data_IF_960746598268
#
_entry.id   IF_960746598268
#
_cell.length_a   1.000
_cell.length_b   1.000
_cell.length_c   1.000
_cell.angle_alpha   90.00
_cell.angle_beta   90.00
_cell.angle_gamma   90.00
#
_symmetry.space_group_name_H-M   'P 1'
#
loop_
_entity.id
_entity.type
_entity.pdbx_description
1 polymer ?
#
# COMPACT_ATOMS: atom_id res chain seq x y z
N UNK A 1 -16.34 -2.48 -0.62
CA UNK A 1 -14.57 -1.65 -0.70
C UNK A 1 -14.46 -1.97 -1.92
N UNK A 2 -15.22 -3.34 -2.33
CA UNK A 2 -14.43 -3.58 -3.93
C UNK A 2 -14.74 -2.92 -5.20
N UNK A 3 -16.02 -1.85 -5.07
CA UNK A 3 -16.18 -1.15 -6.07
C UNK A 3 -15.49 -0.04 -6.15
N UNK A 4 -15.85 0.21 -5.02
CA UNK A 4 -14.55 1.65 -4.75
C UNK A 4 -13.28 1.63 -5.47
N UNK A 5 -12.55 0.62 -5.28
CA UNK A 5 -11.09 -0.33 -6.01
C UNK A 5 -11.61 -0.20 -7.35
N UNK A 6 -12.42 -0.95 -7.80
CA UNK A 6 -12.74 -1.17 -9.41
C UNK A 6 -13.09 0.32 -9.54
N UNK A 7 -13.59 1.50 -9.64
CA UNK A 7 -13.60 2.38 -10.12
C UNK A 7 -12.79 3.58 -10.07
N UNK A 8 -11.76 3.47 -8.48
CA UNK A 8 -10.79 4.15 -8.84
C UNK A 8 -9.78 3.32 -9.51
N UNK A 9 -9.42 2.38 -9.59
CA UNK A 9 -8.46 2.10 -10.45
C UNK A 9 -8.17 2.22 -11.89
N UNK A 10 -9.55 2.69 -12.45
CA UNK A 10 -9.35 3.27 -13.61
C UNK A 10 -8.58 4.26 -13.65
N UNK A 11 -8.64 5.12 -12.67
CA UNK A 11 -7.30 6.37 -12.91
C UNK A 11 -6.14 5.74 -13.23
N UNK A 12 -5.56 4.83 -12.93
CA UNK A 12 -4.34 4.63 -13.06
C UNK A 12 -3.95 4.90 -13.92
N UNK A 13 -2.18 5.31 -13.80
CA UNK A 13 -1.27 5.80 -15.11
C UNK A 13 -0.40 4.64 -15.31
N UNK A 14 -1.18 3.65 -16.33
CA UNK A 14 -0.41 2.64 -16.51
C UNK A 14 -0.26 2.09 -18.20
N UNK A 15 0.47 3.12 -18.85
CA UNK A 15 0.90 3.17 -20.35
C UNK A 15 1.73 2.24 -20.39
N UNK A 16 2.71 1.68 -20.13
CA UNK A 16 3.80 0.78 -19.89
C UNK A 16 3.50 -0.71 -19.66
N UNK A 17 2.65 -0.96 -18.74
CA UNK A 17 2.95 -2.66 -18.07
C UNK A 17 1.05 -2.77 -18.13
N UNK A 18 0.55 -1.50 -18.73
CA UNK A 18 -1.43 -1.93 -18.79
C UNK A 18 -1.79 -2.74 -17.06
N UNK A 19 -1.10 -2.92 -16.19
CA UNK A 19 -1.31 -3.08 -14.91
C UNK A 19 -1.99 -2.32 -13.87
N UNK A 20 -3.33 -2.05 -14.01
CA UNK A 20 -3.96 -0.76 -13.14
C UNK A 20 -3.75 -1.40 -11.80
N UNK A 21 -3.99 -0.76 -10.70
CA UNK A 21 -3.65 -1.32 -9.18
C UNK A 21 -4.56 0.39 -8.58
N UNK A 22 -5.56 0.14 -7.54
CA UNK A 22 -6.17 0.75 -6.41
C UNK A 22 -5.23 0.39 -5.29
N UNK A 23 -5.42 1.32 -4.55
CA UNK A 23 -4.86 1.11 -2.56
C UNK A 23 -6.10 2.27 -2.10
N UNK A 24 -6.50 2.00 -1.07
CA UNK A 24 -7.14 2.66 -0.81
C UNK A 24 -6.55 2.05 1.02
N UNK A 25 -5.99 3.13 1.94
CA UNK A 25 -5.71 3.19 3.24
C UNK A 25 -7.03 3.72 4.17
N UNK A 26 -7.66 2.99 5.05
CA UNK A 26 -8.15 2.98 6.31
C UNK A 26 -8.22 3.42 7.57
N UNK A 27 -8.11 4.58 8.42
CA UNK A 27 -7.19 5.14 9.59
C UNK A 27 -8.32 4.88 10.44
N UNK A 28 -7.77 4.72 11.61
CA UNK A 28 -8.50 4.92 12.87
C UNK A 28 -9.53 5.49 13.14
N UNK A 29 -9.83 6.84 13.13
CA UNK A 29 -11.07 7.68 12.73
C UNK A 29 -11.53 7.35 11.60
N UNK A 30 -11.50 6.18 10.72
CA UNK A 30 -12.42 5.53 10.03
C UNK A 30 -12.54 6.58 8.40
N UNK A 31 -11.21 7.37 8.30
CA UNK A 31 -11.10 7.79 6.98
C UNK A 31 -10.24 7.09 5.76
N UNK A 32 -10.70 7.85 4.54
CA UNK A 32 -9.74 6.97 3.70
C UNK A 32 -9.05 7.70 2.79
N UNK A 33 -8.07 7.29 2.43
CA UNK A 33 -6.63 7.80 1.74
C UNK A 33 -6.77 6.74 0.53
N UNK A 34 -6.86 7.49 -1.05
CA UNK A 34 -7.06 6.52 -2.04
C UNK A 34 -5.76 6.49 -2.60
N UNK A 35 -4.94 6.21 -3.99
CA UNK A 35 -4.00 6.06 -4.13
C UNK A 35 -4.06 5.16 -5.49
N UNK A 36 -3.39 5.34 -6.51
CA UNK A 36 -3.25 4.44 -7.46
C UNK A 36 -2.13 4.08 -8.24
N UNK A 37 -1.70 3.22 -9.09
CA UNK A 37 -0.07 3.47 -9.40
C UNK A 37 0.08 4.26 -10.55
N UNK A 38 0.88 5.16 -10.90
CA UNK A 38 1.63 6.26 -11.59
C UNK A 38 2.82 5.89 -12.32
N UNK A 39 2.96 5.53 -13.70
CA UNK A 39 4.18 4.79 -14.21
C UNK A 39 4.94 6.09 -14.76
N UNK A 40 6.33 5.74 -15.03
CA UNK A 40 6.81 6.97 -15.70
C UNK A 40 7.74 6.30 -16.86
N UNK A 41 8.19 7.15 -17.81
CA UNK A 41 8.92 6.45 -18.86
C UNK A 41 10.31 6.98 -18.29
N UNK A 42 10.78 6.89 -16.73
CA UNK A 42 11.99 7.19 -15.92
C UNK A 42 11.46 6.10 -14.87
N UNK A 43 11.62 5.01 -14.98
CA UNK A 43 11.03 3.50 -14.38
C UNK A 43 11.10 4.03 -12.98
N UNK A 44 12.67 4.44 -12.43
CA UNK A 44 12.78 4.14 -11.31
C UNK A 44 11.49 5.79 -10.26
N UNK A 45 11.14 6.69 -11.28
CA UNK A 45 10.14 7.66 -10.87
C UNK A 45 8.71 6.94 -10.70
N UNK A 46 8.68 5.77 -11.03
CA UNK A 46 7.34 5.22 -11.06
C UNK A 46 6.86 5.06 -9.27
N UNK A 47 5.37 5.25 -8.81
CA UNK A 47 4.68 5.06 -7.91
C UNK A 47 3.70 3.29 -8.14
N UNK A 48 3.99 2.80 -6.63
CA UNK A 48 2.98 1.88 -6.53
C UNK A 48 1.48 2.53 -6.06
N UNK A 49 0.50 1.94 -6.35
CA UNK A 49 -1.01 2.92 -5.74
C UNK A 49 -0.82 2.66 -4.29
N UNK A 50 -0.48 1.45 -3.57
CA UNK A 50 -0.20 1.46 -2.06
C UNK A 50 0.32 2.67 -1.00
N UNK A 51 1.46 3.15 -1.52
CA UNK A 51 2.67 4.25 -1.56
C UNK A 51 2.04 5.62 -1.88
N UNK A 52 1.21 5.32 -3.04
CA UNK A 52 0.45 6.81 -3.16
C UNK A 52 -0.52 7.00 -2.15
N UNK A 53 -1.51 6.09 -1.74
CA UNK A 53 -2.20 6.17 -0.94
C UNK A 53 -1.56 6.16 0.51
N UNK A 54 -0.58 5.81 0.96
CA UNK A 54 -0.17 5.92 2.10
C UNK A 54 0.41 7.87 2.42
N UNK A 55 0.95 7.81 1.48
CA UNK A 55 1.82 9.50 1.82
C UNK A 55 1.01 10.15 1.51
N UNK A 56 -0.22 10.59 0.76
CA UNK A 56 -1.24 11.42 0.85
C UNK A 56 -2.08 11.12 2.29
N UNK A 57 -2.42 9.80 3.33
CA UNK A 57 -2.64 10.07 4.72
C UNK A 57 -1.75 10.98 5.12
N UNK A 58 -0.42 10.76 5.28
CA UNK A 58 0.72 11.13 5.44
C UNK A 58 1.20 12.99 5.82
N UNK A 59 0.70 13.18 4.40
CA UNK A 59 0.53 14.35 3.20
C UNK A 59 -0.38 15.48 4.49
N UNK A 60 -1.88 14.48 4.94
CA UNK A 60 -2.92 15.33 5.57
C UNK A 60 -2.92 15.44 7.12
N UNK A 61 -1.51 14.88 7.23
CA UNK A 61 -1.11 14.93 8.91
C UNK A 61 -1.37 13.82 9.89
N UNK A 62 -1.85 12.58 9.32
CA UNK A 62 -1.85 11.48 9.95
C UNK A 62 -0.31 10.72 10.46
N UNK A 63 -0.41 9.83 11.52
CA UNK A 63 0.81 9.79 12.50
C UNK A 63 0.85 7.93 12.08
N UNK A 64 2.07 7.75 12.16
CA UNK A 64 2.07 5.97 11.79
C UNK A 64 1.01 5.26 12.92
N UNK A 65 0.93 5.44 14.13
CA UNK A 65 -0.16 4.65 14.44
C UNK A 65 -1.60 4.40 14.54
N UNK A 66 -1.72 5.50 13.54
CA UNK A 66 -3.00 5.84 13.16
C UNK A 66 -3.68 5.16 11.66
N UNK A 67 -3.00 4.29 11.48
CA UNK A 67 -3.41 3.68 10.00
C UNK A 67 -3.93 2.03 10.73
N UNK A 68 -5.50 1.61 10.05
CA UNK A 68 -5.88 0.82 10.33
C UNK A 68 -6.10 -0.39 9.34
N UNK A 69 -5.85 -0.41 8.18
CA UNK A 69 -6.08 -1.14 7.49
C UNK A 69 -5.88 -0.39 6.00
N UNK A 70 -5.01 -1.48 4.69
CA UNK A 70 -5.00 -1.49 3.60
C UNK A 70 -5.46 -1.97 2.46
N UNK A 71 -6.33 -1.88 1.69
CA UNK A 71 -7.04 -2.36 0.62
C UNK A 71 -6.01 -2.50 -1.34
N UNK A 72 -5.85 -3.17 -1.41
CA UNK A 72 -5.15 -3.15 -2.35
C UNK A 72 -5.72 -3.95 -3.68
N UNK A 73 -6.43 -3.49 -4.90
CA UNK A 73 -6.88 -4.39 -5.90
C UNK A 73 -6.12 -4.18 -6.75
N UNK A 74 -5.43 -5.25 -7.90
CA UNK A 74 -5.18 -5.39 -9.49
C UNK A 74 -6.54 -5.53 -10.22
N UNK A 75 -7.10 -4.20 -11.26
CA UNK A 75 -7.73 -5.06 -12.27
C UNK A 75 -7.73 -5.65 -12.87
N UNK A 76 -6.24 -6.14 -13.54
CA UNK A 76 -5.86 -6.35 -14.50
C UNK A 76 -5.80 -7.97 -14.51
N UNK A 77 -5.69 -8.65 -13.06
CA UNK A 77 -5.26 -9.57 -12.81
C UNK A 77 -6.71 -10.67 -12.04
N UNK A 78 -6.67 -11.91 -12.23
CA UNK A 78 -7.52 -12.89 -11.09
C UNK A 78 -6.39 -13.64 -10.23
N UNK A 79 -5.50 -13.51 -10.44
CA UNK A 79 -4.00 -13.39 -9.34
C UNK A 79 -4.75 -12.56 -7.89
N UNK A 80 -4.75 -13.00 -6.47
CA UNK A 80 -4.55 -11.75 -5.76
C UNK A 80 -2.87 -11.79 -5.31
N UNK A 81 -2.53 -10.40 -5.82
CA UNK A 81 -1.59 -9.71 -5.47
C UNK A 81 -1.04 -9.53 -4.53
N UNK A 82 0.13 -9.78 -3.94
CA UNK A 82 0.81 -9.32 -2.41
C UNK A 82 1.28 -7.89 -3.02
N UNK A 83 1.67 -6.50 -1.88
CA UNK A 83 2.48 -5.31 -2.24
C UNK A 83 4.12 -6.01 -2.65
N UNK A 84 4.42 -4.91 -3.34
CA UNK A 84 5.71 -5.15 -4.00
C UNK A 84 6.70 -5.05 -2.52
N UNK A 85 8.17 -5.32 -2.04
CA UNK A 85 8.93 -5.24 -1.41
C UNK A 85 8.69 -4.02 -1.16
N UNK A 86 9.03 -2.69 -1.96
CA UNK A 86 9.16 -1.48 -1.83
C UNK A 86 8.24 -0.97 -1.23
N UNK A 87 7.04 -1.26 -1.33
CA UNK A 87 5.96 -0.99 0.21
C UNK A 87 5.39 -1.34 0.68
N UNK A 88 6.09 -2.85 1.00
CA UNK A 88 6.29 -3.49 2.21
C UNK A 88 7.43 -2.77 3.01
N UNK A 89 8.31 -2.23 2.60
CA UNK A 89 9.39 -1.45 3.65
C UNK A 89 8.65 -0.78 4.50
N UNK A 90 7.99 0.18 3.61
CA UNK A 90 6.72 1.66 3.65
C UNK A 90 6.20 1.03 4.88
N UNK A 91 5.49 0.02 4.79
CA UNK A 91 4.18 -0.66 5.58
C UNK A 91 4.93 -0.63 7.28
N UNK A 92 5.75 -1.38 6.38
CA UNK A 92 6.69 -1.61 7.96
C UNK A 92 6.81 -1.26 9.00
N UNK A 93 7.58 0.07 8.59
CA UNK A 93 7.64 1.44 9.16
C UNK A 93 6.90 1.61 9.91
N UNK A 94 5.76 2.56 8.36
CA UNK A 94 4.52 3.44 9.28
C UNK A 94 2.99 2.45 9.78
N UNK A 95 2.97 1.20 9.69
CA UNK A 95 1.78 0.45 10.42
C UNK A 95 2.43 -0.36 11.65
N UNK A 96 1.63 -0.91 12.26
CA UNK A 96 1.54 -1.51 13.56
C UNK A 96 1.40 -2.69 12.74
N UNK A 97 2.09 -4.06 13.31
CA UNK A 97 2.67 -5.48 13.12
C UNK A 97 1.17 -6.27 13.17
N UNK A 98 0.11 -6.17 13.51
CA UNK A 98 -1.44 -6.60 13.46
C UNK A 98 -2.36 -5.67 12.40
N UNK A 99 -2.20 -4.59 11.66
CA UNK A 99 -2.72 -4.14 10.93
C UNK A 99 -2.89 -5.08 9.86
N UNK A 100 -4.36 -5.36 9.28
CA UNK A 100 -4.36 -6.10 8.07
C UNK A 100 -4.17 -5.40 7.00
N UNK A 101 -3.76 -6.33 5.77
CA UNK A 101 -3.46 -5.68 4.48
C UNK A 101 -4.87 -6.61 3.95
N UNK A 102 -5.60 -6.28 2.83
CA UNK A 102 -6.65 -6.91 2.53
C UNK A 102 -6.49 -6.43 0.84
N UNK A 103 -5.82 -8.29 0.45
CA UNK A 103 -5.90 -7.68 -0.79
C UNK A 103 -6.97 -8.70 -1.90
N UNK A 104 -7.34 -8.02 -3.01
CA UNK A 104 -8.08 -8.33 -3.76
C UNK A 104 -7.80 -8.75 -5.22
N UNK A 105 -8.43 -10.02 -5.85
CA UNK A 105 -8.15 -9.94 -7.78
C UNK A 105 -9.35 -9.31 -8.07
N UNK A 106 -9.09 -9.12 -9.28
CA UNK A 106 -10.63 -8.15 -10.14
C UNK A 106 -11.80 -8.81 -10.06
N UNK A 107 -12.03 -10.13 -9.70
CA UNK A 107 -13.44 -11.06 -9.30
C UNK A 107 -14.02 -10.36 -7.42
N UNK A 108 -12.79 -9.48 -6.97
CA UNK A 108 -13.06 -9.37 -5.88
C UNK A 108 -13.14 -10.40 -4.61
N UNK A 109 -12.44 -11.01 -5.03
CA UNK A 109 -12.14 -12.40 -3.83
C UNK A 109 -11.03 -12.19 -3.19
N UNK A 110 -10.45 -12.21 -1.93
CA UNK A 110 -9.55 -11.42 -0.79
C UNK A 110 -8.79 -12.43 -0.28
N UNK A 111 -7.47 -11.51 0.02
CA UNK A 111 -6.87 -12.80 1.28
C UNK A 111 -6.36 -11.53 1.97
N UNK A 112 -6.31 -12.20 3.11
CA UNK A 112 -6.14 -11.23 4.43
C UNK A 112 -4.97 -11.11 5.22
N UNK A 113 -3.83 -10.84 5.01
CA UNK A 113 -2.49 -10.62 5.80
C UNK A 113 -2.35 -9.67 6.57
N UNK A 114 -1.90 -9.90 7.71
CA UNK A 114 -1.17 -8.85 8.80
C UNK A 114 0.06 -8.61 8.25
N UNK A 115 0.70 -7.23 8.56
CA UNK A 115 1.67 -6.54 8.15
C UNK A 115 2.98 -7.50 8.33
N UNK A 116 2.93 -8.17 9.75
CA UNK A 116 3.93 -8.92 9.99
C UNK A 116 3.94 -10.47 9.67
N UNK A 117 3.10 -10.99 8.94
CA UNK A 117 3.43 -12.05 7.57
C UNK A 117 4.14 -11.39 6.77
N UNK A 118 3.54 -10.18 5.81
CA UNK A 118 4.40 -9.55 4.73
C UNK A 118 5.41 -9.14 4.67
N UNK A 119 6.36 -8.85 6.07
CA UNK A 119 7.46 -7.97 6.41
C UNK A 119 7.99 -9.32 7.81
N UNK A 120 8.59 -10.02 6.84
CA UNK A 120 9.36 -10.39 8.32
C UNK A 120 10.76 -10.25 8.39
N UNK A 121 11.12 -9.93 9.62
CA UNK A 121 12.59 -9.87 9.72
C UNK A 121 12.69 -8.43 8.87
N UNK A 122 11.90 -7.36 8.79
CA UNK A 122 12.21 -5.92 8.16
C UNK A 122 13.24 -5.30 8.91
N UNK A 123 14.19 -4.51 7.83
CA UNK A 123 14.68 -3.20 7.75
C UNK A 123 13.87 -2.53 8.67
N UNK A 124 14.60 -1.51 9.71
CA UNK A 124 13.19 -0.98 10.67
C UNK A 124 14.40 0.55 11.32
N UNK A 125 13.61 1.13 12.11
CA UNK A 125 13.93 2.36 12.65
C UNK A 125 15.15 1.77 13.57
N UNK A 126 15.10 0.51 14.78
CA UNK A 126 16.15 0.08 15.04
C UNK A 126 17.46 0.27 14.60
N UNK A 127 17.38 -0.13 13.22
CA UNK A 127 18.63 -0.28 12.79
C UNK A 127 19.67 0.78 12.07
N UNK A 128 19.16 2.20 12.75
CA UNK A 128 19.78 3.43 12.60
C UNK A 128 20.02 4.22 13.76
N UNK A 129 19.58 3.77 14.54
CA UNK A 129 19.98 4.33 16.21
C UNK A 129 21.13 3.53 16.60
N UNK A 130 21.65 3.03 15.76
CA UNK A 130 23.49 2.48 16.72
C UNK A 130 24.60 3.91 16.30
N UNK A 131 24.47 4.88 15.75
CA UNK A 131 25.09 5.76 15.97
C UNK A 131 24.43 6.95 16.94
N UNK A 132 23.33 6.83 17.99
CA UNK A 132 23.38 7.77 18.48
C UNK A 132 23.41 7.47 19.95
N UNK A 133 24.29 6.12 19.89
CA UNK A 133 25.30 5.87 21.25
C UNK A 133 26.67 6.76 21.50
N UNK A 134 26.65 6.93 20.32
CA UNK A 134 28.14 7.90 20.14
C UNK A 134 28.05 9.17 20.58
#
# INVERSE_FOLDING_TARGET
>A
MKEKLLELGNNSYSPYSHFRVAAIVVMKDEKEFVGVNVENAAYGASICAERSAILSAISAGYKKEEFKELHIMCLDSNKISTPCFQCRQVISELFDKEVNVICYNNSGETKTYKVSELCPYPFDEDDLKWNQDL
#
